data_IF_949454298970
#
_entry.id   IF_949454298970
#
_cell.length_a   1.000
_cell.length_b   1.000
_cell.length_c   1.000
_cell.angle_alpha   90.00
_cell.angle_beta   90.00
_cell.angle_gamma   90.00
#
_symmetry.space_group_name_H-M   'P 1'
#
loop_
_entity.id
_entity.type
_entity.pdbx_description
1 polymer ?
#
# COMPACT_ATOMS: atom_id res chain seq x y z
N UNK A 1 68.93 -10.23 -39.46
CA UNK A 1 70.44 -10.44 -38.66
C UNK A 1 69.98 -11.43 -37.74
N UNK A 2 70.62 -12.61 -37.45
CA UNK A 2 70.59 -13.46 -36.34
C UNK A 2 69.27 -13.86 -35.61
N UNK A 3 68.80 -15.32 -35.51
CA UNK A 3 68.89 -16.49 -35.87
C UNK A 3 70.07 -17.06 -35.02
N UNK A 4 69.86 -17.77 -34.11
CA UNK A 4 70.69 -18.57 -33.23
C UNK A 4 69.97 -20.06 -32.52
N UNK A 5 70.77 -20.74 -32.52
CA UNK A 5 70.40 -22.27 -32.24
C UNK A 5 71.36 -23.01 -31.40
N UNK A 6 71.47 -23.96 -30.32
CA UNK A 6 70.76 -25.40 -30.95
C UNK A 6 69.76 -25.03 -29.53
N UNK A 7 69.79 -26.18 -28.72
CA UNK A 7 69.93 -27.50 -28.70
C UNK A 7 69.48 -28.90 -27.52
N UNK A 8 69.37 -29.62 -26.99
CA UNK A 8 70.22 -30.82 -27.68
C UNK A 8 69.10 -32.09 -27.92
N UNK A 9 69.70 -33.59 -27.78
CA UNK A 9 69.30 -34.56 -28.24
C UNK A 9 69.30 -35.30 -27.11
N UNK A 10 68.36 -36.17 -26.52
CA UNK A 10 68.62 -37.40 -25.17
C UNK A 10 67.45 -38.12 -26.01
N UNK A 11 67.62 -39.44 -26.47
CA UNK A 11 67.80 -40.85 -26.02
C UNK A 11 67.31 -41.36 -25.54
N UNK A 12 66.72 -42.92 -25.35
CA UNK A 12 66.33 -43.67 -24.91
C UNK A 12 65.37 -43.21 -24.38
N UNK A 13 63.87 -44.87 -24.17
CA UNK A 13 64.06 -45.95 -24.97
C UNK A 13 62.92 -46.30 -25.46
N UNK A 14 62.59 -46.93 -25.97
CA UNK A 14 61.47 -47.82 -26.48
C UNK A 14 60.70 -48.42 -25.34
N UNK A 15 59.23 -47.71 -25.24
CA UNK A 15 58.49 -48.36 -23.90
C UNK A 15 57.90 -49.46 -24.32
N UNK A 16 57.46 -50.73 -23.26
CA UNK A 16 57.30 -51.81 -24.27
C UNK A 16 55.60 -52.00 -24.46
N UNK A 17 55.04 -52.38 -25.55
CA UNK A 17 54.32 -52.75 -25.55
C UNK A 17 52.83 -52.57 -24.80
N UNK A 18 52.30 -52.17 -23.99
CA UNK A 18 51.36 -52.74 -22.89
C UNK A 18 50.30 -52.90 -23.63
N UNK A 19 49.97 -54.17 -22.55
CA UNK A 19 48.45 -54.88 -22.91
C UNK A 19 46.99 -54.07 -23.46
N UNK A 20 46.59 -53.57 -24.53
CA UNK A 20 45.16 -52.66 -24.97
C UNK A 20 44.16 -53.08 -24.03
N UNK A 21 44.74 -54.21 -23.40
CA UNK A 21 42.99 -54.79 -22.68
C UNK A 21 43.00 -54.57 -21.19
N UNK A 22 43.93 -53.41 -20.50
CA UNK A 22 43.70 -53.28 -19.25
C UNK A 22 43.00 -52.07 -19.48
N UNK A 23 43.84 -51.26 -20.20
CA UNK A 23 43.56 -49.23 -19.95
C UNK A 23 42.22 -49.10 -20.70
N UNK A 24 40.92 -50.11 -21.16
CA UNK A 24 39.93 -49.63 -21.67
C UNK A 24 38.90 -49.61 -20.52
N UNK A 25 39.30 -50.31 -19.51
CA UNK A 25 38.54 -50.90 -18.81
C UNK A 25 38.47 -49.76 -17.55
N UNK A 26 39.59 -49.39 -17.11
CA UNK A 26 40.01 -47.70 -16.03
C UNK A 26 39.26 -46.52 -16.51
N UNK A 27 39.17 -46.61 -17.75
CA UNK A 27 38.61 -45.56 -18.74
C UNK A 27 36.81 -45.56 -18.64
N UNK A 28 36.58 -46.70 -18.44
CA UNK A 28 34.68 -47.17 -18.60
C UNK A 28 34.39 -46.49 -17.02
N UNK A 29 35.21 -47.02 -16.18
CA UNK A 29 34.73 -47.08 -14.27
C UNK A 29 35.17 -45.37 -14.44
N UNK A 30 36.03 -44.73 -14.85
CA UNK A 30 36.06 -43.28 -14.50
C UNK A 30 35.19 -42.44 -14.85
N UNK A 31 34.93 -42.68 -16.27
CA UNK A 31 33.68 -41.90 -16.80
C UNK A 31 31.87 -42.00 -16.36
N UNK A 32 31.67 -43.14 -15.91
CA UNK A 32 30.80 -43.73 -14.96
C UNK A 32 30.74 -43.24 -13.95
N UNK A 33 31.87 -42.72 -12.98
CA UNK A 33 31.79 -42.08 -11.53
C UNK A 33 31.45 -40.58 -12.01
N UNK A 34 32.22 -40.06 -12.84
CA UNK A 34 31.96 -39.03 -12.92
C UNK A 34 30.86 -38.38 -13.86
N UNK A 35 29.52 -39.09 -14.52
CA UNK A 35 28.35 -38.66 -15.01
C UNK A 35 27.61 -39.11 -13.50
N UNK A 36 27.73 -39.83 -12.44
CA UNK A 36 26.90 -40.01 -11.09
C UNK A 36 27.12 -38.81 -10.80
N UNK A 37 28.39 -38.28 -10.51
CA UNK A 37 28.35 -36.82 -9.56
C UNK A 37 27.72 -36.11 -9.81
N UNK A 38 27.66 -36.11 -11.43
CA UNK A 38 26.86 -34.45 -12.24
C UNK A 38 25.66 -34.47 -11.40
N UNK A 39 25.20 -35.51 -11.67
CA UNK A 39 23.83 -35.50 -11.28
C UNK A 39 23.15 -35.13 -10.13
N UNK A 40 23.91 -35.96 -9.14
CA UNK A 40 23.77 -35.65 -7.57
C UNK A 40 24.03 -34.07 -7.36
N UNK A 41 25.23 -33.02 -7.83
CA UNK A 41 24.72 -31.55 -7.92
C UNK A 41 23.92 -30.92 -7.95
N UNK A 42 23.29 -31.00 -9.18
CA UNK A 42 22.33 -30.85 -9.90
C UNK A 42 20.62 -30.51 -9.07
N UNK A 43 20.95 -32.35 -8.67
CA UNK A 43 19.64 -32.49 -7.28
C UNK A 43 19.56 -31.56 -6.50
N UNK A 44 20.54 -31.41 -5.55
CA UNK A 44 20.63 -30.70 -4.39
C UNK A 44 20.51 -29.07 -4.38
N UNK A 45 20.76 -28.57 -5.66
CA UNK A 45 20.51 -27.08 -6.09
C UNK A 45 18.83 -27.08 -6.38
N UNK A 46 18.73 -28.12 -6.75
CA UNK A 46 16.81 -27.80 -6.91
C UNK A 46 16.08 -28.21 -6.14
N UNK A 47 16.57 -29.13 -4.72
CA UNK A 47 15.95 -28.78 -3.97
C UNK A 47 15.83 -28.38 -2.47
N UNK A 48 17.49 -27.44 -2.83
CA UNK A 48 17.44 -26.22 -1.93
C UNK A 48 16.83 -24.98 -2.10
N UNK A 49 16.77 -24.40 -3.81
CA UNK A 49 16.06 -23.59 -3.93
C UNK A 49 14.55 -23.68 -4.23
N UNK A 50 13.55 -25.09 -4.28
CA UNK A 50 12.34 -25.22 -3.98
C UNK A 50 12.11 -25.28 -2.43
N UNK A 51 13.10 -25.59 -1.00
CA UNK A 51 12.77 -25.66 -0.02
C UNK A 51 12.87 -23.85 0.29
N UNK A 52 13.84 -22.87 -0.34
CA UNK A 52 13.82 -21.44 -0.13
C UNK A 52 12.62 -20.83 -0.25
N UNK A 53 12.15 -21.30 -1.71
CA UNK A 53 10.76 -21.20 -2.24
C UNK A 53 9.70 -21.00 -0.99
N UNK A 54 9.54 -22.48 -0.56
CA UNK A 54 8.65 -22.58 -0.19
C UNK A 54 8.50 -21.96 1.11
N UNK A 55 9.82 -21.92 1.89
CA UNK A 55 10.09 -21.20 3.27
C UNK A 55 9.30 -19.40 2.81
N UNK A 56 10.04 -19.64 1.59
CA UNK A 56 9.67 -18.15 1.37
C UNK A 56 8.28 -17.12 1.62
N UNK A 57 7.72 -18.25 0.63
CA UNK A 57 6.09 -18.78 0.89
C UNK A 57 4.81 -18.86 1.70
N UNK A 58 5.57 -19.19 2.59
CA UNK A 58 5.47 -19.70 3.64
C UNK A 58 5.14 -18.29 4.98
N UNK A 59 6.64 -17.76 4.90
CA UNK A 59 6.41 -16.48 5.62
C UNK A 59 5.87 -15.26 5.15
N UNK A 60 5.66 -15.31 4.08
CA UNK A 60 4.67 -14.43 3.13
C UNK A 60 3.12 -14.34 3.15
N UNK A 61 2.81 -15.64 3.70
CA UNK A 61 1.42 -15.92 3.99
C UNK A 61 0.92 -15.81 5.02
N UNK A 62 2.26 -16.01 6.25
CA UNK A 62 2.32 -15.83 7.58
C UNK A 62 2.08 -14.14 7.56
N UNK A 63 2.87 -12.89 6.90
CA UNK A 63 3.15 -12.15 7.65
C UNK A 63 1.64 -11.36 7.26
N UNK A 64 1.08 -11.38 6.36
CA UNK A 64 -0.16 -11.44 5.64
C UNK A 64 -1.28 -11.45 6.50
N UNK A 65 -1.14 -12.84 6.56
CA UNK A 65 -2.23 -13.52 8.23
C UNK A 65 -2.06 -12.89 9.39
N UNK A 66 -0.99 -12.47 9.64
CA UNK A 66 -0.70 -12.21 11.10
C UNK A 66 -1.39 -10.00 10.57
N UNK A 67 -1.56 -9.60 9.70
CA UNK A 67 -1.74 -8.09 9.26
C UNK A 67 -2.97 -8.43 9.49
N UNK A 68 -3.78 -9.21 8.40
CA UNK A 68 -5.15 -9.51 8.75
C UNK A 68 -5.53 -9.32 10.12
N UNK A 69 -4.89 -10.53 10.58
CA UNK A 69 -5.89 -10.48 12.24
C UNK A 69 -5.59 -9.64 13.13
N UNK A 70 -4.67 -8.72 12.69
CA UNK A 70 -4.47 -7.81 13.47
C UNK A 70 -5.13 -6.42 12.93
N UNK A 71 -5.81 -6.26 12.35
CA UNK A 71 -6.55 -5.19 11.44
C UNK A 71 -8.13 -5.72 11.47
N UNK A 72 -8.47 -7.11 11.62
CA UNK A 72 -9.58 -7.30 11.56
C UNK A 72 -10.16 -7.69 13.56
N UNK A 73 -9.12 -7.32 14.18
CA UNK A 73 -9.17 -7.38 15.50
C UNK A 73 -9.58 -5.90 16.20
N UNK A 74 -9.50 -4.96 15.33
CA UNK A 74 -9.56 -3.70 15.27
C UNK A 74 -11.58 -3.22 15.39
N UNK A 75 -11.67 -3.76 13.87
CA UNK A 75 -12.97 -3.83 13.45
C UNK A 75 -14.18 -4.10 14.39
N UNK A 76 -14.40 -4.95 14.99
CA UNK A 76 -15.52 -4.72 15.95
C UNK A 76 -15.59 -3.80 17.07
N UNK A 77 -14.29 -3.33 17.60
CA UNK A 77 -14.65 -2.14 18.45
C UNK A 77 -14.74 -0.80 17.74
N UNK A 78 -13.67 -0.68 16.80
CA UNK A 78 -14.22 0.47 15.97
C UNK A 78 -15.83 0.89 15.50
N UNK A 79 -16.23 -0.09 15.29
CA UNK A 79 -17.66 -0.03 14.94
C UNK A 79 -18.92 -0.09 15.87
N UNK A 80 -18.48 -0.88 17.12
CA UNK A 80 -19.47 -0.50 18.24
C UNK A 80 -19.02 1.44 18.56
N UNK A 81 -17.84 1.48 18.83
CA UNK A 81 -17.60 3.14 19.21
C UNK A 81 -18.21 4.03 18.15
N UNK A 82 -18.60 3.39 16.81
CA UNK A 82 -19.15 4.67 15.83
C UNK A 82 -20.91 4.14 16.24
N UNK A 83 -21.23 3.49 16.47
CA UNK A 83 -22.46 2.82 16.26
C UNK A 83 -23.11 3.68 18.33
N UNK A 84 -22.20 3.63 18.86
CA UNK A 84 -22.85 4.45 20.08
C UNK A 84 -22.55 5.73 20.50
N UNK A 85 -21.62 6.31 19.25
CA UNK A 85 -21.80 7.70 19.70
C UNK A 85 -22.31 8.53 18.62
N UNK A 86 -22.96 9.70 19.41
CA UNK A 86 -23.56 10.23 18.67
C UNK A 86 -23.40 11.25 17.31
N UNK A 87 -24.27 10.93 16.58
CA UNK A 87 -24.48 11.56 14.67
C UNK A 87 -24.44 13.05 14.98
N UNK A 88 -23.94 14.27 14.30
CA UNK A 88 -24.40 15.33 14.39
C UNK A 88 -24.13 16.34 13.28
N UNK A 89 -25.14 17.60 12.86
CA UNK A 89 -24.58 17.97 11.74
C UNK A 89 -23.33 19.35 12.28
N UNK A 90 -22.73 19.16 11.48
CA UNK A 90 -21.82 20.73 11.50
C UNK A 90 -21.55 21.37 10.42
N UNK A 91 -22.71 22.71 10.92
CA UNK A 91 -23.03 23.49 9.89
C UNK A 91 -22.12 24.60 9.24
N UNK A 92 -20.68 24.48 9.51
CA UNK A 92 -18.76 25.02 9.40
C UNK A 92 -19.37 24.15 7.81
N UNK A 93 -19.20 22.50 8.32
CA UNK A 93 -18.71 21.96 6.92
C UNK A 93 -19.41 21.22 5.63
N UNK A 94 -21.43 21.50 6.42
CA UNK A 94 -22.37 20.93 5.63
C UNK A 94 -22.60 19.63 5.24
N UNK A 95 -22.26 19.11 6.16
CA UNK A 95 -21.94 17.24 6.78
C UNK A 95 -22.59 16.90 8.25
N UNK A 96 -22.97 15.94 8.42
CA UNK A 96 -22.67 14.82 9.47
C UNK A 96 -21.20 14.60 9.68
N UNK A 97 -21.27 14.90 11.16
CA UNK A 97 -20.15 14.79 12.25
C UNK A 97 -20.24 14.11 13.69
N UNK A 98 -19.55 12.80 13.40
CA UNK A 98 -19.59 11.64 14.82
C UNK A 98 -18.75 12.28 16.01
N UNK A 99 -19.68 12.70 17.22
CA UNK A 99 -18.93 13.24 18.54
C UNK A 99 -18.70 12.22 19.16
N UNK A 100 -17.00 11.87 18.93
CA UNK A 100 -16.41 11.26 20.03
C UNK A 100 -15.82 11.65 20.72
N UNK A 101 -16.20 10.93 22.39
CA UNK A 101 -14.88 11.71 23.67
C UNK A 101 -13.81 11.10 22.69
N UNK A 102 -12.66 12.29 23.80
CA UNK A 102 -10.84 12.47 23.51
C UNK A 102 -11.05 11.05 24.05
N UNK A 103 -11.08 10.77 24.99
CA UNK A 103 -10.62 9.23 25.48
C UNK A 103 -10.69 8.09 24.41
N UNK A 104 -12.12 8.15 23.97
CA UNK A 104 -12.33 6.77 23.21
C UNK A 104 -11.81 6.89 21.61
N UNK A 105 -11.36 8.78 21.44
CA UNK A 105 -11.01 8.81 20.57
C UNK A 105 -9.21 8.55 19.79
N UNK A 106 -8.87 8.55 21.52
CA UNK A 106 -7.02 8.10 21.76
C UNK A 106 -6.96 6.95 21.79
N UNK A 107 -8.22 5.72 22.35
CA UNK A 107 -7.98 4.57 21.76
C UNK A 107 -7.69 3.94 20.31
N UNK A 108 -8.09 4.76 19.55
CA UNK A 108 -8.40 4.48 18.24
C UNK A 108 -6.92 5.46 17.29
N UNK A 109 -6.74 6.34 18.18
CA UNK A 109 -5.44 7.29 17.28
C UNK A 109 -6.42 8.23 16.37
N UNK A 110 -7.93 8.66 16.63
CA UNK A 110 -8.95 9.10 15.95
C UNK A 110 -8.34 10.11 15.91
N UNK A 111 -7.68 11.61 15.23
CA UNK A 111 -7.55 13.02 15.30
C UNK A 111 -8.89 13.84 15.13
N UNK A 112 -8.98 14.84 15.91
CA UNK A 112 -10.31 15.84 15.64
C UNK A 112 -11.22 15.92 14.02
N UNK A 113 -9.90 15.50 13.26
CA UNK A 113 -10.43 15.80 11.48
C UNK A 113 -10.68 14.47 10.99
N UNK A 114 -10.80 13.37 11.69
CA UNK A 114 -11.34 12.17 11.58
C UNK A 114 -13.00 12.09 11.49
N UNK A 115 -13.25 12.39 12.58
CA UNK A 115 -14.84 13.31 13.29
C UNK A 115 -15.70 13.41 12.25
N UNK A 116 -15.81 14.23 11.27
CA UNK A 116 -16.33 14.68 9.99
C UNK A 116 -16.53 13.60 8.83
N UNK A 117 -15.38 12.86 8.53
CA UNK A 117 -15.41 12.03 7.60
C UNK A 117 -16.41 10.38 8.23
N UNK A 118 -15.79 10.02 9.81
CA UNK A 118 -16.36 9.17 10.17
C UNK A 118 -18.35 9.31 10.39
N UNK A 119 -18.71 10.90 10.52
CA UNK A 119 -19.74 11.57 10.17
C UNK A 119 -20.65 11.17 9.65
N UNK A 120 -19.89 11.23 7.95
CA UNK A 120 -20.70 11.66 6.93
C UNK A 120 -20.26 10.47 5.94
N UNK A 121 -19.28 9.17 6.45
CA UNK A 121 -19.69 7.71 6.28
C UNK A 121 -20.67 6.83 7.07
N UNK A 122 -21.06 7.16 7.97
CA UNK A 122 -21.72 6.44 9.31
C UNK A 122 -23.03 6.80 8.53
N UNK A 123 -23.49 8.42 8.78
CA UNK A 123 -24.96 9.22 8.78
C UNK A 123 -25.57 9.46 7.53
N UNK A 124 -24.76 9.57 6.34
CA UNK A 124 -25.19 9.82 5.51
C UNK A 124 -25.31 9.08 4.05
N UNK A 125 -23.27 8.10 4.49
CA UNK A 125 -23.49 7.12 3.02
C UNK A 125 -23.97 5.87 3.32
N UNK A 126 -23.46 5.18 4.72
CA UNK A 126 -24.19 3.69 5.64
C UNK A 126 -25.47 4.46 6.18
N UNK A 127 -26.02 5.47 5.96
CA UNK A 127 -27.61 5.53 6.96
C UNK A 127 -27.94 5.09 8.82
N UNK A 128 -26.77 5.08 9.21
CA UNK A 128 -26.47 4.34 10.40
C UNK A 128 -26.78 2.91 9.84
N UNK A 129 -26.45 2.03 8.91
CA UNK A 129 -25.89 0.78 8.97
C UNK A 129 -24.84 0.19 9.41
N UNK A 130 -24.59 -0.99 10.17
CA UNK A 130 -23.47 -1.17 10.76
C UNK A 130 -22.96 -2.50 10.09
N UNK A 131 -23.31 -3.15 8.78
CA UNK A 131 -22.72 -3.77 8.38
C UNK A 131 -22.51 -2.99 6.76
N UNK A 132 -22.88 -2.00 6.48
CA UNK A 132 -22.43 -0.77 5.19
C UNK A 132 -21.06 -0.40 6.01
N UNK A 133 -21.70 0.35 7.17
CA UNK A 133 -19.93 0.63 7.55
C UNK A 133 -18.94 -0.16 7.72
N UNK A 134 -19.47 -1.45 8.11
CA UNK A 134 -18.25 -2.92 7.95
C UNK A 134 -17.67 -2.97 6.72
N UNK A 135 -18.39 -3.04 5.76
CA UNK A 135 -17.65 -2.55 4.41
C UNK A 135 -16.78 -1.79 3.86
N UNK A 136 -17.27 -0.46 4.36
CA UNK A 136 -16.57 0.87 4.14
C UNK A 136 -15.11 0.49 4.75
N UNK A 137 -15.20 -0.32 6.46
CA UNK A 137 -14.05 0.00 6.85
C UNK A 137 -13.29 -1.37 6.47
N UNK A 138 -13.91 -2.03 5.90
CA UNK A 138 -12.94 -3.29 5.05
C UNK A 138 -12.76 -2.74 3.44
N UNK A 139 -12.86 -1.87 3.46
CA UNK A 139 -12.02 -0.99 2.06
C UNK A 139 -13.07 -0.97 0.82
N UNK A 140 -13.99 -1.40 0.80
CA UNK A 140 -15.21 -1.39 -0.25
C UNK A 140 -14.93 -0.34 -1.48
N UNK A 141 -15.13 -0.16 -2.45
CA UNK A 141 -14.62 0.72 -3.23
C UNK A 141 -16.74 1.41 -2.99
N UNK A 142 -17.06 2.53 -2.50
CA UNK A 142 -17.92 3.19 -2.77
C UNK A 142 -18.43 4.24 -3.68
N UNK A 143 -19.61 4.25 -4.41
CA UNK A 143 -19.99 5.36 -5.64
C UNK A 143 -20.95 5.66 -4.90
N UNK A 144 -21.05 6.96 -4.75
CA UNK A 144 -22.05 8.13 -4.54
C UNK A 144 -22.38 8.90 -5.56
N UNK A 145 -23.49 9.24 -5.53
CA UNK A 145 -23.96 9.86 -6.88
C UNK A 145 -23.76 11.05 -6.38
N UNK A 146 -23.23 12.16 -6.97
CA UNK A 146 -22.65 13.63 -6.96
C UNK A 146 -22.64 14.32 -8.13
N UNK A 147 -24.06 14.81 -8.81
CA UNK A 147 -23.64 15.37 -9.82
C UNK A 147 -23.32 16.75 -9.82
N UNK A 148 -22.97 17.27 -8.83
CA UNK A 148 -22.66 18.60 -8.73
C UNK A 148 -21.17 18.31 -8.09
N UNK A 149 -20.82 17.75 -7.66
CA UNK A 149 -19.22 17.39 -7.25
C UNK A 149 -18.88 17.95 -5.80
N UNK A 150 -20.08 18.56 -5.44
CA UNK A 150 -19.68 18.87 -3.90
C UNK A 150 -19.42 17.59 -2.76
N UNK A 151 -19.60 16.36 -2.86
CA UNK A 151 -19.56 15.70 -2.01
C UNK A 151 -17.47 15.09 -2.44
N UNK A 152 -17.39 14.76 -4.10
CA UNK A 152 -15.86 15.23 -3.87
C UNK A 152 -14.86 16.66 -3.31
N UNK A 153 -16.17 17.63 -3.47
CA UNK A 153 -15.63 18.97 -3.13
C UNK A 153 -15.52 19.10 -1.47
N UNK A 154 -16.26 18.67 -1.11
CA UNK A 154 -16.16 18.43 0.71
C UNK A 154 -14.90 17.30 1.09
N UNK A 155 -14.74 16.12 0.46
CA UNK A 155 -13.71 14.90 0.78
C UNK A 155 -12.38 15.18 0.30
N UNK A 156 -12.17 16.69 -0.57
CA UNK A 156 -10.84 17.04 -1.02
C UNK A 156 -10.51 18.16 0.21
N UNK A 157 -11.31 18.76 0.82
CA UNK A 157 -11.25 19.84 1.77
C UNK A 157 -10.76 19.36 3.22
N UNK A 158 -10.64 17.85 3.34
CA UNK A 158 -10.22 17.32 4.69
C UNK A 158 -8.67 17.90 5.08
N UNK A 159 -8.12 18.05 6.17
CA UNK A 159 -6.57 18.04 6.18
C UNK A 159 -5.88 17.00 5.74
N UNK A 160 -4.69 17.32 5.20
CA UNK A 160 -3.66 16.06 4.79
C UNK A 160 -3.99 15.67 3.26
N UNK A 161 -5.19 15.82 2.97
CA UNK A 161 -5.55 15.71 1.41
C UNK A 161 -4.72 16.03 0.27
N UNK A 162 -3.78 15.25 -0.32
CA UNK A 162 -3.26 15.20 -1.42
C UNK A 162 -3.52 15.08 -2.71
N UNK A 163 -2.77 15.74 -3.54
CA UNK A 163 -3.08 15.03 -4.85
C UNK A 163 -2.03 14.02 -5.17
N UNK A 164 -2.69 12.63 -5.48
CA UNK A 164 -2.41 11.13 -6.07
C UNK A 164 -2.32 10.62 -7.31
N UNK A 165 -1.95 9.36 -7.76
CA UNK A 165 -2.18 8.98 -8.75
C UNK A 165 -2.38 7.57 -7.93
N UNK A 166 -3.03 7.03 -8.85
CA UNK A 166 -3.89 5.40 -8.34
C UNK A 166 -3.96 4.37 -9.44
N UNK A 167 -4.29 3.26 -9.51
CA UNK A 167 -5.05 2.25 -10.45
C UNK A 167 -6.57 2.68 -11.11
N UNK A 168 -6.63 3.08 -10.15
CA UNK A 168 -8.48 3.56 -10.05
C UNK A 168 -8.94 4.28 -11.23
N UNK A 169 -9.90 4.45 -11.89
CA UNK A 169 -10.50 5.04 -12.92
C UNK A 169 -10.85 6.60 -12.50
N UNK A 170 -10.70 7.87 -13.05
CA UNK A 170 -11.47 9.02 -12.61
C UNK A 170 -11.25 10.25 -13.65
N UNK A 171 -12.45 10.90 -13.73
CA UNK A 171 -12.46 11.92 -14.59
C UNK A 171 -11.80 13.24 -13.92
N UNK A 172 -11.46 13.62 -12.41
CA UNK A 172 -11.14 14.85 -12.25
C UNK A 172 -9.71 13.82 -10.86
N UNK A 173 -8.89 15.03 -10.84
CA UNK A 173 -7.87 14.58 -9.97
C UNK A 173 -7.84 13.32 -9.02
N UNK A 174 -6.95 12.60 -8.61
CA UNK A 174 -7.33 11.69 -7.19
C UNK A 174 -6.77 12.53 -6.26
N UNK A 175 -7.12 12.24 -4.82
CA UNK A 175 -6.87 12.64 -3.99
C UNK A 175 -6.32 11.25 -2.85
N UNK A 176 -5.39 11.38 -2.32
CA UNK A 176 -4.73 10.42 -0.99
C UNK A 176 -5.29 11.85 0.46
N UNK A 177 -5.92 11.05 1.30
CA UNK A 177 -5.60 11.80 2.81
C UNK A 177 -5.18 10.99 4.22
N UNK A 178 -3.96 11.56 4.13
CA UNK A 178 -3.41 10.42 5.57
C UNK A 178 -4.03 10.37 6.56
N UNK A 179 -4.92 9.79 7.36
CA UNK A 179 -5.47 9.27 8.57
C UNK A 179 -4.57 9.00 9.54
N UNK A 180 -5.44 8.45 10.59
CA UNK A 180 -4.76 8.45 11.91
C UNK A 180 -4.02 6.71 11.67
N UNK A 181 -3.81 6.16 12.46
CA UNK A 181 -3.01 4.43 12.64
C UNK A 181 -4.21 3.78 12.44
N UNK A 182 -5.32 3.44 12.71
CA UNK A 182 -6.76 3.16 12.17
C UNK A 182 -7.13 3.10 10.91
N UNK A 183 -7.68 4.35 10.19
CA UNK A 183 -8.28 4.37 9.38
C UNK A 183 -7.24 4.51 8.16
N UNK A 184 -5.87 4.76 8.05
CA UNK A 184 -4.25 4.72 7.51
C UNK A 184 -4.77 5.68 6.26
N UNK A 185 -5.74 5.71 5.04
CA UNK A 185 -5.59 6.34 3.77
C UNK A 185 -6.65 6.06 3.13
N UNK A 186 -7.60 7.31 3.28
CA UNK A 186 -8.52 7.61 2.18
C UNK A 186 -8.19 8.24 0.76
N UNK A 187 -8.70 7.45 -0.19
CA UNK A 187 -8.70 7.44 -2.01
C UNK A 187 -9.81 7.95 -2.26
N UNK A 188 -9.81 9.01 -3.04
CA UNK A 188 -11.15 9.40 -3.68
C UNK A 188 -10.63 9.67 -5.14
N UNK A 189 -11.69 9.39 -6.11
CA UNK A 189 -12.04 10.84 -7.36
C UNK A 189 -13.62 10.23 -8.12
N UNK A 190 -13.38 10.42 -9.19
CA UNK A 190 -14.76 10.99 -9.83
C UNK A 190 -14.94 10.02 -11.00
N UNK A 191 -16.47 9.71 -11.44
CA UNK A 191 -16.43 8.83 -12.71
C UNK A 191 -18.12 8.62 -12.77
N UNK A 192 -18.49 9.31 -14.35
CA UNK A 192 -20.01 9.59 -14.60
C UNK A 192 -20.96 10.00 -13.53
N UNK A 193 -20.75 11.57 -13.38
CA UNK A 193 -21.15 12.00 -12.59
C UNK A 193 -21.51 11.58 -10.91
N UNK A 194 -20.69 10.59 -10.90
CA UNK A 194 -20.84 9.99 -9.25
C UNK A 194 -19.38 10.16 -8.83
N UNK A 195 -19.14 10.25 -7.26
CA UNK A 195 -17.73 10.58 -6.75
C UNK A 195 -17.87 8.76 -5.96
N UNK A 196 -16.55 8.82 -6.20
CA UNK A 196 -15.85 7.26 -5.26
C UNK A 196 -15.46 7.10 -4.38
N UNK A 197 -14.91 6.72 -3.86
CA UNK A 197 -14.18 6.80 -2.15
C UNK A 197 -13.57 5.25 -1.94
N UNK A 198 -12.69 5.22 -1.02
CA UNK A 198 -12.35 3.75 -0.86
C UNK A 198 -11.17 3.91 0.45
N UNK A 199 -11.45 3.30 1.33
CA UNK A 199 -10.24 3.30 2.39
C UNK A 199 -8.84 2.33 2.04
N UNK A 200 -7.75 2.38 2.52
CA UNK A 200 -6.84 1.79 1.86
C UNK A 200 -6.34 0.71 2.90
N UNK A 201 -5.80 -0.64 3.16
CA UNK A 201 -4.91 -0.50 4.68
C UNK A 201 -3.30 -0.48 4.68
N UNK A 202 -2.93 0.01 3.56
CA UNK A 202 -1.66 1.04 4.02
C UNK A 202 -1.32 1.96 3.05
N UNK A 203 -0.90 3.36 3.16
CA UNK A 203 -0.68 4.39 2.29
C UNK A 203 0.51 4.11 1.40
N UNK A 204 0.96 4.67 -0.06
CA UNK A 204 1.70 4.68 -0.66
C UNK A 204 2.91 5.36 -0.48
N UNK A 205 4.23 5.31 0.27
CA UNK A 205 4.70 6.74 0.27
C UNK A 205 6.21 6.08 0.39
N UNK A 206 6.59 5.90 -0.97
CA UNK A 206 7.93 5.77 -1.58
C UNK A 206 9.18 6.49 -0.17
N UNK A 207 8.90 7.43 0.48
CA UNK A 207 9.80 7.51 1.64
C UNK A 207 9.67 7.23 2.83
N UNK A 208 8.64 6.30 3.06
CA UNK A 208 8.34 5.27 4.23
C UNK A 208 8.52 4.31 4.31
N UNK A 209 9.69 3.12 3.87
CA UNK A 209 9.63 2.14 3.16
C UNK A 209 8.58 1.12 4.17
N UNK A 210 8.73 1.30 5.37
CA UNK A 210 7.59 0.27 5.84
C UNK A 210 6.08 0.27 5.77
N UNK A 211 5.30 1.75 4.88
CA UNK A 211 4.42 1.94 4.72
C UNK A 211 3.90 1.54 3.39
N UNK A 212 5.11 1.33 2.35
CA UNK A 212 5.26 0.76 0.87
C UNK A 212 5.18 -0.50 1.29
N UNK A 213 6.06 -1.13 1.85
CA UNK A 213 5.95 -2.88 2.37
C UNK A 213 4.40 -3.26 3.23
N UNK A 214 4.25 -2.06 3.82
CA UNK A 214 2.38 -2.65 3.73
C UNK A 214 1.54 -2.88 2.51
N UNK A 215 1.65 -1.92 1.75
CA UNK A 215 0.73 -1.88 0.61
C UNK A 215 1.66 -2.69 -0.61
N UNK A 216 2.39 -3.07 -0.31
CA UNK A 216 2.97 -4.50 -1.30
C UNK A 216 2.46 -5.38 -0.59
N UNK A 217 2.17 -6.24 0.68
CA UNK A 217 1.29 -7.12 1.31
C UNK A 217 0.07 -6.72 0.85
N UNK A 218 -0.53 -6.01 0.72
CA UNK A 218 -2.18 -6.00 0.79
C UNK A 218 -2.61 -5.67 -0.81
N UNK A 219 -1.57 -5.24 -1.51
CA UNK A 219 -1.63 -5.65 -2.83
C UNK A 219 -1.66 -7.52 -3.19
N UNK A 220 -0.69 -8.38 -2.53
CA UNK A 220 -0.21 -9.46 -2.66
C UNK A 220 -1.89 -10.33 -2.45
N UNK A 221 -2.38 -9.63 -1.00
CA UNK A 221 -3.56 -10.43 -0.65
C UNK A 221 -4.44 -10.05 -1.44
N UNK A 222 -4.64 -8.74 -1.98
CA UNK A 222 -5.50 -8.54 -2.88
C UNK A 222 -5.38 -9.23 -4.58
N UNK A 223 -4.31 -10.15 -4.56
CA UNK A 223 -4.06 -10.70 -6.11
C UNK A 223 -4.41 -11.83 -5.86
N UNK A 224 -4.22 -12.45 -3.92
CA UNK A 224 -4.81 -13.89 -3.81
C UNK A 224 -6.29 -13.95 -3.89
N UNK A 225 -6.71 -13.16 -3.08
CA UNK A 225 -8.01 -13.19 -2.29
C UNK A 225 -9.48 -12.71 -2.97
N UNK A 226 -8.96 -11.39 -4.53
CA UNK A 226 -9.69 -11.08 -5.43
C UNK A 226 -11.00 -9.90 -4.39
N UNK A 227 -10.50 -9.30 -3.09
CA UNK A 227 -11.66 -8.25 -2.53
C UNK A 227 -10.62 -7.16 -2.31
N UNK A 228 -10.97 -6.48 -1.85
CA UNK A 228 -10.67 -5.64 -1.27
C UNK A 228 -9.83 -5.22 0.02
N UNK A 229 -8.98 -4.31 0.63
CA UNK A 229 -8.04 -4.68 1.35
C UNK A 229 -8.10 -3.06 2.21
N UNK A 230 -8.85 -3.11 2.92
CA UNK A 230 -9.31 -1.81 3.71
C UNK A 230 -8.15 -1.51 5.08
N UNK A 231 -8.46 -1.10 6.13
CA UNK A 231 -7.90 -0.37 7.43
C UNK A 231 -8.17 -1.15 8.16
N UNK A 232 -9.48 -1.98 8.38
CA UNK A 232 -9.94 -3.16 8.88
C UNK A 232 -10.11 -4.19 8.88
N UNK A 233 -10.15 -4.54 7.62
CA UNK A 233 -10.59 -5.81 6.88
C UNK A 233 -10.61 -6.05 5.31
N UNK A 234 -11.46 -6.85 4.93
CA UNK A 234 -11.81 -7.37 3.62
C UNK A 234 -12.65 -6.89 3.17
N UNK A 235 -13.18 -6.33 1.84
CA UNK A 235 -14.24 -5.95 1.16
C UNK A 235 -15.03 -7.01 0.12
N UNK A 236 -15.76 -7.52 -0.23
CA UNK A 236 -16.40 -7.87 -1.52
C UNK A 236 -16.28 -6.78 -2.59
N UNK A 237 -16.69 -5.68 -1.71
CA UNK A 237 -17.30 -4.76 -3.33
C UNK A 237 -16.02 -4.20 -3.46
N UNK A 238 -15.94 -3.81 -4.68
CA UNK A 238 -14.52 -3.34 -5.61
C UNK A 238 -15.01 -2.78 -6.91
N UNK A 239 -14.34 -2.08 -7.11
CA UNK A 239 -14.51 -1.54 -8.68
C UNK A 239 -14.85 -2.08 -9.97
N UNK A 240 -15.42 -2.85 -9.66
CA UNK A 240 -16.23 -4.29 -10.94
C UNK A 240 -17.39 -4.16 -10.31
N UNK A 241 -17.52 -4.51 -8.79
CA UNK A 241 -18.87 -4.43 -8.13
C UNK A 241 -19.49 -3.31 -6.61
N UNK A 242 -19.00 -2.03 -6.72
CA UNK A 242 -18.89 -1.37 -6.05
C UNK A 242 -20.33 -1.06 -4.93
N UNK A 243 -20.34 -0.99 -3.86
CA UNK A 243 -21.11 -0.65 -2.81
C UNK A 243 -22.09 0.85 -3.49
N UNK A 244 -23.36 1.11 -3.84
CA UNK A 244 -23.92 1.70 -4.24
C UNK A 244 -25.09 2.62 -3.34
N UNK A 245 -24.28 3.36 -2.45
CA UNK A 245 -25.10 4.17 -1.43
C UNK A 245 -26.06 5.38 -2.06
N UNK A 246 -25.93 5.18 -3.46
CA UNK A 246 -27.06 6.12 -4.07
C UNK A 246 -26.38 7.18 -3.95
N UNK A 247 -27.54 8.98 -4.06
CA UNK A 247 -27.21 9.75 -2.55
C UNK A 247 -27.30 10.09 -1.33
N UNK A 248 -26.27 10.61 -0.63
CA UNK A 248 -25.68 10.33 0.53
C UNK A 248 -27.13 11.11 1.58
N UNK A 249 -27.90 10.77 2.04
CA UNK A 249 -28.79 10.97 3.13
C UNK A 249 -28.55 12.52 3.40
N UNK A 250 -29.94 13.56 3.12
CA UNK A 250 -29.76 14.59 3.68
C UNK A 250 -29.30 14.84 5.02
N UNK A 251 -29.03 15.97 5.60
CA UNK A 251 -28.17 16.01 6.86
C UNK A 251 -29.16 16.72 7.81
N UNK A 252 -30.38 17.16 7.50
CA UNK A 252 -31.41 17.01 8.00
C UNK A 252 -32.20 15.81 8.35
N UNK A 253 -32.16 14.79 7.90
CA UNK A 253 -32.45 13.66 7.99
C UNK A 253 -30.98 12.74 9.08
N UNK A 254 -29.99 12.37 8.41
CA UNK A 254 -29.20 11.85 8.85
C UNK A 254 -28.72 12.12 10.31
N UNK A 255 -28.42 13.59 10.37
CA UNK A 255 -28.42 14.39 11.66
C UNK A 255 -28.94 15.72 11.91
N UNK A 256 -30.03 15.48 12.41
CA UNK A 256 -31.14 17.14 12.37
C UNK A 256 -30.50 17.72 13.58
N UNK A 257 -29.67 17.21 14.78
CA UNK A 257 -28.87 17.49 15.55
C UNK A 257 -27.64 18.00 15.51
N UNK A 258 -27.64 19.80 15.43
CA UNK A 258 -26.30 20.50 15.61
C UNK A 258 -25.38 20.01 16.07
N UNK A 259 -24.13 19.68 15.88
CA UNK A 259 -22.71 19.63 17.14
C UNK A 259 -23.10 20.99 17.91
N UNK A 260 -22.95 20.25 19.27
CA UNK A 260 -22.46 21.24 20.05
C UNK A 260 -21.11 21.47 19.90
N UNK A 261 -20.50 22.98 19.85
CA UNK A 261 -19.14 23.30 19.91
C UNK A 261 -18.35 22.55 21.00
N UNK A 262 -17.36 21.72 20.40
CA UNK A 262 -16.64 21.30 21.85
C UNK A 262 -16.13 22.58 22.44
N UNK A 263 -15.69 22.38 23.52
CA UNK A 263 -15.01 22.92 24.37
C UNK A 263 -13.77 24.10 23.87
N UNK A 264 -13.57 25.14 23.01
CA UNK A 264 -12.87 25.13 22.25
C UNK A 264 -11.78 25.34 22.69
N UNK A 265 -10.83 23.93 21.99
CA UNK A 265 -9.49 23.57 22.28
C UNK A 265 -8.41 25.16 22.24
N UNK A 266 -7.82 25.49 23.18
CA UNK A 266 -7.51 26.83 23.13
C UNK A 266 -6.23 26.46 22.60
N UNK A 267 -6.20 27.58 21.33
CA UNK A 267 -4.91 26.51 20.24
C UNK A 267 -3.72 26.58 20.48
N UNK A 268 -3.20 24.98 20.93
CA UNK A 268 -2.69 24.81 22.29
C UNK A 268 -1.54 25.53 22.42
N UNK A 269 -1.14 26.00 22.72
CA UNK A 269 0.01 27.80 22.81
C UNK A 269 1.40 26.88 23.51
N UNK A 270 2.14 25.98 22.70
CA UNK A 270 3.31 25.38 22.90
C UNK A 270 4.00 26.92 23.11
N UNK A 271 3.79 27.21 23.81
CA UNK A 271 5.04 28.12 24.45
C UNK A 271 6.40 27.12 24.98
N UNK A 272 6.83 26.90 23.59
CA UNK A 272 8.43 26.03 23.85
C UNK A 272 8.81 27.22 23.86
N UNK A 273 9.39 27.45 25.49
CA UNK A 273 10.13 28.55 26.74
C UNK A 273 11.54 28.09 25.74
N UNK A 274 11.85 28.58 24.60
CA UNK A 274 13.11 28.43 24.25
C UNK A 274 14.30 29.55 25.07
N UNK A 275 14.51 28.72 26.15
CA UNK A 275 15.50 29.15 26.86
C UNK A 275 16.86 29.25 26.10
N UNK A 276 17.54 30.39 25.93
CA UNK A 276 18.50 30.38 24.99
C UNK A 276 19.88 29.93 24.42
N UNK A 277 19.77 28.20 24.49
CA UNK A 277 21.16 28.05 23.94
C UNK A 277 21.79 28.85 23.15
N UNK A 278 22.52 30.06 23.27
CA UNK A 278 23.41 30.52 22.35
C UNK A 278 24.05 29.63 21.95
N UNK A 279 24.12 28.91 20.92
CA UNK A 279 25.13 28.33 19.94
C UNK A 279 25.40 29.19 18.73
N UNK A 280 26.59 29.34 18.37
CA UNK A 280 26.98 30.31 17.15
C UNK A 280 26.75 29.77 16.33
N UNK A 281 25.60 30.08 15.34
CA UNK A 281 24.98 29.15 13.86
C UNK A 281 26.25 30.38 12.68
N UNK A 282 26.95 29.62 12.02
CA UNK A 282 27.78 30.29 10.94
C UNK A 282 27.01 30.77 9.76
N UNK A 283 27.43 31.60 9.11
CA UNK A 283 26.98 32.26 8.66
C UNK A 283 26.19 31.66 7.36
N UNK A 284 25.43 31.99 6.42
CA UNK A 284 24.80 31.15 5.47
C UNK A 284 25.66 31.85 3.78
N UNK A 285 25.99 30.53 3.15
CA UNK A 285 26.43 30.60 1.93
C UNK A 285 25.63 31.30 0.61
N UNK A 286 25.49 32.78 -0.17
CA UNK A 286 25.26 32.89 -0.54
C UNK A 286 24.57 32.33 -1.72
N UNK A 287 23.02 31.70 -1.84
CA UNK A 287 22.41 31.36 -2.74
C UNK A 287 22.27 31.73 -3.95
N UNK A 288 23.00 30.59 -5.36
CA UNK A 288 22.92 31.31 -6.48
C UNK A 288 21.10 31.58 -6.99
N UNK A 289 21.16 32.31 -7.67
CA UNK A 289 19.80 33.09 -7.93
C UNK A 289 19.62 32.88 -9.81
N UNK A 290 18.64 31.93 -10.15
CA UNK A 290 18.35 31.72 -11.04
C UNK A 290 17.32 30.45 -11.18
N UNK A 291 15.67 30.37 -11.50
CA UNK A 291 15.13 29.33 -12.22
C UNK A 291 13.67 29.83 -11.91
N UNK A 292 13.08 30.74 -12.77
CA UNK A 292 11.98 31.00 -12.96
C UNK A 292 11.20 29.46 -13.92
N UNK A 293 10.43 28.85 -12.79
CA UNK A 293 9.65 27.84 -13.78
C UNK A 293 8.27 27.88 -14.54
N UNK A 294 8.41 28.18 -15.90
CA UNK A 294 7.25 28.50 -16.18
C UNK A 294 5.95 27.41 -16.14
N UNK A 295 5.03 28.18 -16.19
CA UNK A 295 3.63 27.54 -15.54
C UNK A 295 2.71 26.93 -17.15
N UNK A 296 3.58 26.46 -18.23
CA UNK A 296 2.97 25.79 -19.72
C UNK A 296 3.32 24.53 -19.82
N UNK A 297 2.68 23.08 -19.80
CA UNK A 297 3.29 22.38 -20.80
C UNK A 297 4.17 21.47 -20.75
N UNK A 298 3.67 20.34 -19.12
CA UNK A 298 4.48 19.15 -19.45
C UNK A 298 3.50 17.58 -20.31
N UNK A 299 4.05 17.20 -20.89
CA UNK A 299 3.15 16.43 -22.30
C UNK A 299 2.91 15.13 -21.38
N UNK A 300 1.66 14.30 -21.75
CA UNK A 300 1.11 13.47 -20.85
C UNK A 300 1.82 12.15 -21.03
N UNK A 301 3.12 12.14 -20.43
CA UNK A 301 3.86 10.23 -20.70
C UNK A 301 3.12 9.33 -20.64
N UNK A 302 2.20 8.80 -20.81
CA UNK A 302 1.36 7.84 -20.56
C UNK A 302 2.36 6.69 -20.21
N UNK A 303 2.57 6.15 -19.20
CA UNK A 303 3.74 4.79 -19.28
C UNK A 303 2.17 3.42 -19.73
N UNK A 304 2.47 3.37 -20.60
CA UNK A 304 1.28 1.93 -21.06
C UNK A 304 2.61 1.02 -20.49
N UNK A 305 2.79 0.62 -19.26
CA UNK A 305 2.90 -0.71 -18.17
C UNK A 305 2.23 -2.12 -18.86
N UNK A 306 3.03 -2.35 -20.49
CA UNK A 306 2.42 -3.31 -21.21
C UNK A 306 2.17 -4.99 -20.41
N UNK A 307 1.68 -5.21 -19.68
CA UNK A 307 1.45 -6.43 -18.71
C UNK A 307 0.91 -7.44 -19.14
N UNK A 308 1.35 -7.69 -20.48
CA UNK A 308 0.69 -8.65 -21.80
C UNK A 308 0.86 -10.42 -21.02
N UNK A 309 -0.12 -10.61 -20.42
CA UNK A 309 -0.13 -12.25 -20.16
C UNK A 309 -1.61 -12.70 -19.97
N UNK A 310 -1.73 -13.60 -21.26
CA UNK A 310 -2.82 -13.68 -21.67
C UNK A 310 -3.18 -15.49 -20.57
N UNK A 311 -3.92 -15.44 -20.07
CA UNK A 311 -4.39 -16.40 -19.62
C UNK A 311 -5.92 -16.55 -19.48
N UNK A 312 -6.38 -17.74 -19.98
CA UNK A 312 -7.76 -17.83 -20.06
C UNK A 312 -8.20 -19.09 -19.61
N UNK A 313 -8.85 -18.61 -18.43
CA UNK A 313 -9.65 -19.53 -17.66
C UNK A 313 -11.34 -18.90 -17.58
N UNK A 314 -11.77 -19.23 -17.69
CA UNK A 314 -13.75 -19.24 -17.39
C UNK A 314 -13.74 -19.27 -15.89
#
# INVERSE_FOLDING_TARGET
>A
MYAELPEAATSSSPSRPENPRSIISDKMSSAANKKSRCYFVEHKKLCLSSLCSVLTVSLLAAMIAVRHAWRSAQLEPLLDLIANSSVCFNAGRGVCELNISQAAGGEFDLHEHESPLLGFLYGQVARGDRAEMEQVLCGATVKLQDPDGSVYDFLRSLPGAHRRISSHKSSRAQYGIPEGNVLSALLIGTIDNSTWLQLEGSPWDIRRFRASLGHILDFIEYRVIRQNVGPLGTSKATDRRPLLAGQPAPTSEACPLRCTPGPVSQPMRTAVSFAAVSARVPAPRPQLRGGTFDETGLPETIIKIGGGVGGAFA
#
